data_IF_240818366246
#
_entry.id   IF_240818366246
#
_cell.length_a   1.000
_cell.length_b   1.000
_cell.length_c   1.000
_cell.angle_alpha   90.00
_cell.angle_beta   90.00
_cell.angle_gamma   90.00
#
_symmetry.space_group_name_H-M   'P 1'
#
loop_
_entity.id
_entity.type
_entity.pdbx_description
1 polymer ?
#
# COMPACT_ATOMS: atom_id res chain seq x y z
N UNK A 1 16.27 -20.48 7.88
CA UNK A 1 15.22 -19.12 7.26
C UNK A 1 14.00 -19.18 7.50
N UNK A 2 12.72 -18.39 7.92
CA UNK A 2 11.42 -18.17 7.93
C UNK A 2 11.14 -17.79 6.96
N UNK A 3 10.62 -18.59 5.16
CA UNK A 3 9.67 -17.78 4.56
C UNK A 3 8.93 -16.49 4.95
N UNK A 4 9.66 -14.84 3.79
CA UNK A 4 8.95 -14.09 4.23
C UNK A 4 7.71 -13.85 4.09
N UNK A 5 7.06 -14.86 3.23
CA UNK A 5 5.53 -15.50 3.37
C UNK A 5 5.27 -16.66 3.20
N UNK A 6 4.36 -16.91 3.72
CA UNK A 6 3.51 -18.14 3.82
C UNK A 6 2.54 -18.68 2.59
N UNK A 7 2.53 -17.72 1.38
CA UNK A 7 2.17 -17.78 0.16
C UNK A 7 1.83 -16.70 -0.42
N UNK A 8 1.97 -17.07 -1.67
CA UNK A 8 2.18 -16.22 -2.79
C UNK A 8 1.18 -14.57 -2.48
N UNK A 9 2.33 -13.51 -2.77
CA UNK A 9 1.25 -12.26 -2.75
C UNK A 9 0.89 -12.03 -4.20
N UNK A 10 0.03 -11.30 -3.66
CA UNK A 10 -1.04 -10.65 -4.26
C UNK A 10 -1.04 -9.32 -4.91
N UNK A 11 -0.90 -8.54 -5.50
CA UNK A 11 -0.89 -6.79 -5.55
C UNK A 11 -2.08 -6.52 -6.70
N UNK A 12 -3.12 -6.26 -6.31
CA UNK A 12 -4.25 -5.91 -6.72
C UNK A 12 -4.97 -4.42 -6.16
N UNK A 13 -4.64 -4.12 -4.65
CA UNK A 13 -4.88 -2.78 -4.25
C UNK A 13 -3.52 -2.03 -3.45
N UNK A 14 -3.39 -0.66 -3.31
CA UNK A 14 -2.42 -0.09 -2.87
C UNK A 14 -2.01 -0.65 -1.66
N UNK A 15 -3.04 -0.87 -0.80
CA UNK A 15 -3.29 -1.47 0.64
C UNK A 15 -2.17 -3.08 0.39
N UNK A 16 -2.37 -3.60 -0.58
CA UNK A 16 -1.58 -4.87 -0.71
C UNK A 16 -0.04 -4.66 -0.42
N UNK A 17 0.18 -3.55 -1.31
CA UNK A 17 1.46 -2.87 -1.42
C UNK A 17 2.13 -2.64 -0.26
N UNK A 18 1.74 -2.16 0.62
CA UNK A 18 1.59 -1.28 1.55
C UNK A 18 2.10 -2.31 2.86
N UNK A 19 1.22 -3.48 2.74
CA UNK A 19 1.35 -4.68 3.57
C UNK A 19 3.23 -5.39 3.01
N UNK A 20 2.79 -5.74 2.13
CA UNK A 20 4.37 -6.53 1.38
C UNK A 20 5.13 -5.44 2.00
N UNK A 21 5.33 -4.63 1.63
CA UNK A 21 6.39 -3.44 1.72
C UNK A 21 7.11 -3.10 3.41
N UNK A 22 6.16 -3.23 4.15
CA UNK A 22 5.60 -3.02 5.81
C UNK A 22 6.33 -4.36 5.85
N UNK A 23 6.72 -5.92 5.80
CA UNK A 23 7.45 -7.14 6.07
C UNK A 23 8.48 -6.74 5.64
N UNK A 24 8.79 -6.08 4.39
CA UNK A 24 10.08 -6.55 3.97
C UNK A 24 10.88 -5.20 5.03
N UNK A 25 10.68 -4.13 4.97
CA UNK A 25 11.10 -3.27 5.89
C UNK A 25 11.12 -3.54 7.26
N UNK A 26 10.59 -4.34 8.31
CA UNK A 26 10.44 -4.95 9.47
C UNK A 26 11.71 -6.45 9.31
N UNK A 27 11.70 -6.90 7.97
CA UNK A 27 12.07 -8.15 8.03
C UNK A 27 14.03 -7.89 7.88
N UNK A 28 14.28 -6.26 6.71
CA UNK A 28 15.44 -5.89 6.64
C UNK A 28 15.95 -4.98 7.95
N UNK A 29 15.28 -4.54 9.12
CA UNK A 29 15.37 -3.94 10.39
C UNK A 29 15.37 -5.01 11.47
N UNK A 30 15.31 -6.21 11.59
CA UNK A 30 15.38 -7.32 12.71
C UNK A 30 16.14 -8.51 12.19
N UNK A 31 16.98 -8.33 11.06
CA UNK A 31 18.11 -9.58 10.09
C UNK A 31 19.50 -8.92 10.10
N UNK A 32 20.22 -9.40 11.24
CA UNK A 32 21.65 -9.23 10.55
C UNK A 32 22.00 -7.61 11.11
N UNK A 33 23.57 -6.71 10.76
CA UNK A 33 23.69 -5.37 11.22
C UNK A 33 22.81 -4.99 9.98
N UNK A 34 22.74 -3.35 10.34
CA UNK A 34 22.51 -2.24 10.20
C UNK A 34 23.39 -1.90 8.99
N UNK A 35 23.55 -1.78 7.74
CA UNK A 35 24.53 -1.19 6.49
C UNK A 35 23.93 0.08 5.83
N UNK A 36 24.74 0.49 5.20
CA UNK A 36 24.14 1.55 4.85
C UNK A 36 23.42 1.30 3.01
N UNK A 37 23.31 0.23 2.41
CA UNK A 37 22.99 -0.23 1.85
C UNK A 37 21.23 -0.63 2.01
N UNK A 38 21.51 -1.31 3.42
CA UNK A 38 20.28 -1.93 4.14
C UNK A 38 19.34 -0.23 4.36
N UNK A 39 19.60 0.27 5.10
CA UNK A 39 19.03 1.94 5.12
C UNK A 39 18.85 2.63 4.13
N UNK A 40 19.34 2.66 2.84
CA UNK A 40 19.12 2.99 1.51
C UNK A 40 17.84 2.25 1.16
N UNK A 41 17.76 0.73 1.36
CA UNK A 41 16.46 0.20 0.84
C UNK A 41 15.30 0.76 1.76
N UNK A 42 15.59 0.75 3.08
CA UNK A 42 14.55 1.33 4.06
C UNK A 42 13.65 2.46 3.66
N UNK A 43 14.59 3.26 3.19
CA UNK A 43 14.54 4.78 2.99
C UNK A 43 13.65 4.72 1.81
N UNK A 44 13.64 3.68 0.70
CA UNK A 44 12.88 3.95 -0.75
C UNK A 44 11.87 3.17 -0.56
N UNK A 45 12.00 2.06 0.14
CA UNK A 45 10.48 1.43 0.88
C UNK A 45 9.77 1.84 1.21
N UNK A 46 10.29 2.85 2.25
CA UNK A 46 9.23 3.36 3.15
C UNK A 46 8.63 4.86 2.30
N UNK A 47 9.36 5.72 1.42
CA UNK A 47 8.72 6.29 0.50
C UNK A 47 7.86 5.66 -0.35
N UNK A 48 7.61 4.80 -0.82
CA UNK A 48 7.38 3.87 -1.71
C UNK A 48 5.99 3.66 -1.12
N UNK A 49 6.02 3.15 0.24
CA UNK A 49 5.03 2.99 1.26
C UNK A 49 3.82 3.54 1.66
N UNK A 50 4.64 4.92 1.93
CA UNK A 50 3.55 6.24 1.87
C UNK A 50 2.93 6.68 0.94
N UNK A 51 3.42 6.70 -0.31
CA UNK A 51 2.64 6.83 -1.30
C UNK A 51 1.82 5.87 -1.73
N UNK A 52 1.81 4.30 -1.49
CA UNK A 52 0.93 3.28 -1.85
C UNK A 52 -0.84 3.34 -0.37
N UNK A 53 -0.29 4.67 0.57
CA UNK A 53 -1.72 5.05 1.71
C UNK A 53 -2.07 6.43 1.04
N UNK A 54 -1.26 6.94 0.80
CA UNK A 54 -2.07 8.52 -0.61
C UNK A 54 -2.92 7.71 -1.47
N UNK A 55 -2.54 6.84 -2.24
CA UNK A 55 -2.83 6.31 -3.50
C UNK A 55 -4.73 5.17 -2.67
N UNK A 56 -4.27 4.87 -1.81
CA UNK A 56 -5.45 4.01 -0.88
C UNK A 56 -6.67 5.02 -0.58
N UNK A 57 -5.91 6.23 -0.12
CA UNK A 57 -7.33 7.46 0.03
C UNK A 57 -7.63 8.28 -0.61
N UNK A 58 -7.13 8.28 -1.57
CA UNK A 58 -7.50 8.88 -3.02
C UNK A 58 -8.44 7.91 -3.85
N UNK A 59 -8.56 6.40 -3.52
CA UNK A 59 -9.36 5.79 -3.53
C UNK A 59 -10.62 5.36 -3.91
N UNK A 60 -10.53 5.45 -2.48
CA UNK A 60 -11.40 5.90 -1.10
C UNK A 60 -12.73 6.84 -1.71
N UNK A 61 -11.98 8.13 -1.36
CA UNK A 61 -12.86 9.58 -2.24
C UNK A 61 -12.74 9.21 -3.55
N UNK A 62 -12.62 8.89 -4.10
CA UNK A 62 -13.09 8.64 -5.84
C UNK A 62 -14.11 7.45 -5.59
N UNK A 63 -14.40 6.98 -4.72
CA UNK A 63 -15.12 5.82 -4.90
C UNK A 63 -16.46 6.24 -4.30
N UNK A 64 -16.41 7.24 -3.23
CA UNK A 64 -17.88 8.23 -2.30
C UNK A 64 -17.73 9.20 -3.29
N UNK A 65 -17.05 10.38 -4.20
CA UNK A 65 -17.46 10.78 -5.30
C UNK A 65 -18.22 10.26 -6.46
N UNK A 66 -18.04 9.08 -6.90
CA UNK A 66 -19.00 8.30 -7.91
C UNK A 66 -20.32 7.78 -7.47
N UNK A 67 -20.26 7.32 -5.96
CA UNK A 67 -21.73 7.36 -5.37
C UNK A 67 -22.65 8.83 -5.41
N UNK A 68 -21.97 9.74 -5.19
CA UNK A 68 -22.65 10.54 -5.11
C UNK A 68 -23.06 11.09 -6.37
N UNK A 69 -22.40 11.06 -7.32
CA UNK A 69 -22.74 11.61 -8.84
C UNK A 69 -23.59 10.29 -9.38
N UNK A 70 -23.37 9.14 -8.95
CA UNK A 70 -24.86 8.27 -9.08
C UNK A 70 -26.06 8.77 -8.40
N UNK A 71 -26.14 9.12 -7.39
CA UNK A 71 -27.17 9.40 -6.74
C UNK A 71 -27.97 10.52 -7.48
N UNK A 72 -27.50 11.38 -7.81
CA UNK A 72 -27.76 12.77 -8.23
C UNK A 72 -27.78 12.61 -9.92
N UNK A 73 -27.14 11.73 -10.95
CA UNK A 73 -27.74 11.25 -12.22
C UNK A 73 -29.39 10.71 -11.82
N UNK A 74 -29.27 9.60 -10.98
CA UNK A 74 -30.67 8.78 -10.85
C UNK A 74 -31.82 9.74 -10.48
N UNK A 75 -31.34 10.93 -9.36
CA UNK A 75 -32.72 12.11 -9.19
C UNK A 75 -33.28 12.64 -10.40
N UNK A 76 -31.75 12.59 -11.48
CA UNK A 76 -32.44 13.59 -12.75
C UNK A 76 -33.19 12.82 -13.67
N UNK A 77 -33.07 11.19 -13.49
CA UNK A 77 -33.93 10.53 -14.78
C UNK A 77 -35.44 10.12 -13.86
N UNK A 78 -36.15 10.99 -12.60
CA UNK A 78 -37.07 10.32 -11.73
C UNK A 78 -37.92 11.45 -12.21
#
# INVERSE_FOLDING_TARGET
>A
MAALYKNEVRLNRPQDVRRMLSRVINYLLTTGEMTNEKAKAINALSNTTLKSIEMGDLQEELEQLKEVVQKLEGRANK
#
